data_IF_879692124105
#
_entry.id   IF_879692124105
#
_cell.length_a   1.000
_cell.length_b   1.000
_cell.length_c   1.000
_cell.angle_alpha   90.00
_cell.angle_beta   90.00
_cell.angle_gamma   90.00
#
_symmetry.space_group_name_H-M   'P 1'
#
loop_
_entity.id
_entity.type
_entity.pdbx_description
1 polymer ?
#
# COMPACT_ATOMS: atom_id res chain seq x y z
N UNK A 1 -74.00 4.11 43.87
CA UNK A 1 -75.53 3.43 43.23
C UNK A 1 -75.13 2.74 41.89
N UNK A 2 -75.82 1.86 41.21
CA UNK A 2 -75.99 1.13 40.10
C UNK A 2 -74.42 0.44 39.24
N UNK A 3 -74.48 -0.78 39.74
CA UNK A 3 -74.15 -1.99 38.67
C UNK A 3 -73.81 -1.97 36.98
N UNK A 4 -73.14 -2.20 36.62
CA UNK A 4 -72.89 -3.28 35.87
C UNK A 4 -71.65 -3.82 35.20
N UNK A 5 -71.73 -5.44 35.79
CA UNK A 5 -70.71 -6.45 35.96
C UNK A 5 -70.67 -7.27 34.24
N UNK A 6 -69.92 -7.89 34.09
CA UNK A 6 -69.97 -9.50 33.01
C UNK A 6 -69.60 -8.77 31.68
N UNK A 7 -67.93 -8.93 31.49
CA UNK A 7 -67.68 -10.42 30.55
C UNK A 7 -67.85 -9.99 28.83
N UNK A 8 -66.98 -10.49 28.24
CA UNK A 8 -66.59 -11.03 27.17
C UNK A 8 -65.10 -11.34 27.22
N UNK A 9 -64.67 -12.86 27.71
CA UNK A 9 -63.68 -13.51 27.43
C UNK A 9 -63.92 -14.48 26.56
N UNK A 10 -62.97 -14.17 24.65
CA UNK A 10 -62.55 -15.27 24.40
C UNK A 10 -62.18 -15.08 22.70
N UNK A 11 -60.85 -14.85 22.72
CA UNK A 11 -60.29 -15.73 21.64
C UNK A 11 -59.85 -15.84 20.53
N UNK A 12 -58.57 -15.00 20.15
CA UNK A 12 -57.34 -15.75 19.38
C UNK A 12 -58.13 -15.75 17.84
N UNK A 13 -57.56 -14.91 17.41
CA UNK A 13 -57.54 -15.02 15.72
C UNK A 13 -56.14 -14.37 15.43
N UNK A 14 -54.65 -15.18 15.05
CA UNK A 14 -53.57 -14.59 13.74
C UNK A 14 -54.11 -13.57 13.41
N UNK A 15 -53.10 -12.22 13.01
CA UNK A 15 -52.70 -11.21 12.34
C UNK A 15 -51.52 -11.07 12.10
N UNK A 16 -50.60 -12.00 11.27
CA UNK A 16 -49.58 -12.09 10.54
C UNK A 16 -48.51 -10.92 10.76
N UNK A 17 -47.73 -11.27 11.55
CA UNK A 17 -46.47 -10.47 11.46
C UNK A 17 -46.01 -10.14 10.41
N UNK A 18 -46.05 -8.64 10.28
CA UNK A 18 -45.96 -7.85 9.11
C UNK A 18 -44.41 -7.74 9.36
N UNK A 19 -43.14 -8.35 9.20
CA UNK A 19 -41.45 -8.68 9.57
C UNK A 19 -41.85 -7.27 8.58
N UNK A 20 -41.03 -6.10 8.84
CA UNK A 20 -40.29 -5.20 8.02
C UNK A 20 -39.25 -5.64 7.07
N UNK A 21 -39.15 -5.95 6.30
CA UNK A 21 -38.05 -6.65 5.48
C UNK A 21 -37.70 -5.05 4.83
N UNK A 22 -37.00 -4.53 4.79
CA UNK A 22 -36.72 -3.29 4.63
C UNK A 22 -35.70 -3.99 3.82
N UNK A 23 -35.39 -4.61 2.39
CA UNK A 23 -34.09 -5.31 1.95
C UNK A 23 -34.11 -4.01 0.94
N UNK A 24 -32.53 -3.22 2.31
CA UNK A 24 -31.70 -2.22 1.93
C UNK A 24 -30.45 -3.35 1.19
N UNK A 25 -30.83 -3.16 -0.64
CA UNK A 25 -30.51 -3.67 -1.59
C UNK A 25 -28.84 -3.14 -0.49
N UNK A 26 -27.72 -3.69 -0.23
CA UNK A 26 -25.94 -3.44 0.35
C UNK A 26 -25.65 -3.15 -1.28
N UNK A 27 -24.77 -2.30 -1.51
CA UNK A 27 -24.05 -2.25 -3.00
C UNK A 27 -23.32 -3.08 -3.13
N UNK A 28 -22.80 -3.76 -4.04
CA UNK A 28 -22.38 -4.69 -3.70
C UNK A 28 -21.30 -4.46 -4.55
N UNK A 29 -19.94 -3.82 -3.73
CA UNK A 29 -18.76 -3.44 -4.47
C UNK A 29 -18.01 -4.23 -5.36
N UNK A 30 -17.39 -4.77 -6.08
CA UNK A 30 -16.46 -5.39 -6.61
C UNK A 30 -15.18 -5.34 -5.79
N UNK A 31 -14.48 -6.48 -5.96
CA UNK A 31 -13.30 -6.55 -4.78
C UNK A 31 -12.10 -5.57 -5.83
N UNK A 32 -12.08 -5.08 -6.76
CA UNK A 32 -11.47 -4.22 -7.14
C UNK A 32 -11.52 -2.78 -7.14
N UNK A 33 -13.12 -2.13 -6.96
CA UNK A 33 -13.41 -0.77 -6.38
C UNK A 33 -13.09 -0.99 -5.14
N UNK A 34 -13.00 -1.56 -4.13
CA UNK A 34 -12.44 -1.43 -2.80
C UNK A 34 -11.13 -1.65 -3.24
N UNK A 35 -9.95 -2.35 -3.73
CA UNK A 35 -8.48 -2.07 -4.05
C UNK A 35 -7.97 -0.72 -4.31
N UNK A 36 -8.95 0.32 -5.63
CA UNK A 36 -8.73 1.00 -5.86
C UNK A 36 -8.86 2.17 -5.49
N UNK A 37 -9.55 2.04 -4.54
CA UNK A 37 -9.98 3.21 -2.99
C UNK A 37 -8.67 3.24 -2.14
N UNK A 38 -8.21 1.76 -1.62
CA UNK A 38 -6.92 2.29 -0.55
C UNK A 38 -5.37 2.98 -1.55
N UNK A 39 -5.88 2.90 -2.44
CA UNK A 39 -3.95 3.07 -2.96
C UNK A 39 -4.58 4.89 -3.18
N UNK A 40 -5.67 5.40 -3.45
CA UNK A 40 -5.57 6.61 -3.52
C UNK A 40 -5.80 7.42 -2.38
N UNK A 41 -5.86 7.00 -0.93
CA UNK A 41 -6.33 6.89 0.28
C UNK A 41 -4.71 7.09 0.73
N UNK A 42 -3.95 6.25 0.15
CA UNK A 42 -2.06 6.71 1.47
C UNK A 42 -1.52 7.06 -0.19
N UNK A 43 -1.45 6.97 -1.36
CA UNK A 43 -0.31 7.33 -2.55
C UNK A 43 -0.68 9.38 -2.25
N UNK A 44 0.72 9.82 -2.37
CA UNK A 44 0.59 11.23 -2.56
C UNK A 44 -0.34 11.77 -4.12
N UNK A 45 -0.74 13.09 -3.97
CA UNK A 45 -0.26 13.38 -5.47
C UNK A 45 0.54 13.74 -6.36
N UNK A 46 0.57 13.37 -7.30
CA UNK A 46 1.50 13.97 -8.30
C UNK A 46 2.95 14.38 -8.06
N UNK A 47 2.22 15.72 -7.67
CA UNK A 47 3.13 16.90 -7.59
C UNK A 47 3.92 17.11 -6.25
N UNK A 48 3.39 16.00 -5.80
CA UNK A 48 4.09 15.81 -4.04
C UNK A 48 4.46 14.49 -4.05
N UNK A 49 4.49 13.69 -4.79
CA UNK A 49 5.21 12.20 -4.83
C UNK A 49 6.52 12.22 -4.95
N UNK A 50 7.18 12.95 -5.89
CA UNK A 50 8.54 13.13 -6.22
C UNK A 50 9.41 13.36 -4.68
N UNK A 51 8.82 14.63 -4.62
CA UNK A 51 9.27 15.60 -3.08
C UNK A 51 9.15 14.35 -1.72
N UNK A 52 8.34 13.69 -1.59
CA UNK A 52 8.11 12.71 -0.40
C UNK A 52 8.90 11.57 -0.68
N UNK A 53 9.05 11.11 -1.73
CA UNK A 53 10.00 9.95 -1.72
C UNK A 53 11.23 10.39 -2.04
N UNK A 54 11.75 11.15 -2.17
CA UNK A 54 13.20 11.74 -2.26
C UNK A 54 13.66 12.56 -0.67
N UNK A 55 12.50 13.24 -0.25
CA UNK A 55 12.77 13.24 1.15
C UNK A 55 13.03 12.10 2.01
N UNK A 56 11.93 10.81 1.78
CA UNK A 56 11.65 9.82 2.84
C UNK A 56 13.23 8.99 2.25
N UNK A 57 13.41 8.66 1.32
CA UNK A 57 14.84 7.91 0.66
C UNK A 57 16.00 8.75 1.63
N UNK A 58 15.91 9.91 1.54
CA UNK A 58 17.14 10.62 1.96
C UNK A 58 17.52 10.56 3.76
N UNK A 59 16.20 10.64 4.27
CA UNK A 59 16.09 10.10 5.37
C UNK A 59 16.57 8.50 6.41
N UNK A 60 16.33 7.82 4.98
CA UNK A 60 16.59 6.41 5.08
C UNK A 60 17.72 6.29 5.08
N UNK A 61 18.26 6.73 4.24
CA UNK A 61 20.30 6.48 3.77
C UNK A 61 20.75 7.08 4.51
N UNK A 62 20.69 8.42 5.18
CA UNK A 62 21.51 9.37 6.17
C UNK A 62 21.57 8.10 7.50
N UNK A 63 19.89 7.83 7.70
CA UNK A 63 19.81 7.21 9.31
C UNK A 63 20.76 5.68 9.14
N UNK A 64 20.49 4.62 8.01
CA UNK A 64 20.68 3.28 7.91
C UNK A 64 21.63 3.17 7.42
N UNK A 65 22.46 3.96 6.89
CA UNK A 65 23.72 4.15 5.78
C UNK A 65 24.58 4.69 6.43
N UNK A 66 24.46 6.22 6.78
CA UNK A 66 25.39 6.80 7.82
C UNK A 66 25.64 7.72 6.92
N UNK A 67 24.72 7.85 5.62
CA UNK A 67 25.07 9.47 4.20
C UNK A 67 25.33 10.80 5.64
N UNK A 68 26.20 11.70 4.26
CA UNK A 68 25.98 12.70 4.75
C UNK A 68 24.44 13.62 4.64
N UNK A 69 24.37 14.35 5.41
CA UNK A 69 22.76 15.48 5.07
C UNK A 69 23.31 16.27 3.70
N UNK A 70 24.53 15.74 2.58
CA UNK A 70 24.32 16.20 1.36
C UNK A 70 24.53 15.47 0.43
N UNK A 71 23.88 14.30 1.17
CA UNK A 71 24.06 13.09 -0.01
C UNK A 71 22.69 13.33 -1.34
N UNK A 72 23.63 13.02 -2.39
CA UNK A 72 22.67 12.88 -3.67
C UNK A 72 21.66 11.99 -3.58
N UNK A 73 20.37 11.68 -4.54
CA UNK A 73 19.76 10.15 -4.53
C UNK A 73 19.51 10.63 -5.60
N UNK A 74 19.38 9.36 -6.50
CA UNK A 74 19.02 9.18 -8.02
C UNK A 74 17.75 8.23 -7.75
N UNK A 75 16.85 8.45 -8.47
CA UNK A 75 15.81 7.23 -8.33
C UNK A 75 15.14 6.71 -9.43
N UNK A 76 14.69 5.77 -9.94
CA UNK A 76 13.74 5.14 -11.02
C UNK A 76 13.11 4.51 -10.77
N UNK A 77 11.30 4.30 -11.02
CA UNK A 77 10.23 3.61 -10.42
C UNK A 77 10.42 2.35 -11.64
N UNK A 78 10.56 1.59 -11.01
CA UNK A 78 10.99 0.15 -11.36
C UNK A 78 9.41 -0.74 -11.73
N UNK A 79 7.99 0.25 -11.86
CA UNK A 79 7.23 0.11 -12.23
C UNK A 79 5.81 1.14 -12.65
N UNK A 80 5.06 1.63 -13.21
CA UNK A 80 4.51 2.93 -13.43
C UNK A 80 3.27 3.43 -12.00
N UNK A 81 3.97 2.69 -11.30
CA UNK A 81 2.78 3.49 -10.21
C UNK A 81 2.69 2.20 -9.06
N UNK A 82 1.45 2.35 -8.12
CA UNK A 82 1.93 1.62 -6.48
C UNK A 82 1.28 0.16 -7.31
N UNK A 83 1.50 -0.35 -6.66
CA UNK A 83 0.72 -2.42 -6.47
C UNK A 83 0.63 -2.59 -5.24
N UNK A 84 -0.79 -3.06 -5.21
CA UNK A 84 -1.39 -3.35 -4.16
C UNK A 84 -1.67 -4.91 -4.11
N UNK A 85 -1.84 -5.69 -3.17
CA UNK A 85 -2.57 -7.01 -3.32
C UNK A 85 -3.47 -7.52 -1.89
N UNK A 86 -4.98 -6.81 -1.88
CA UNK A 86 -5.71 -7.33 -0.44
C UNK A 86 -5.73 -6.07 0.46
N UNK A 87 -5.32 -5.86 1.10
CA UNK A 87 -5.59 -4.49 2.14
C UNK A 87 -4.24 -4.36 2.47
N UNK A 88 -3.01 -4.35 2.05
CA UNK A 88 -2.11 -4.06 2.34
C UNK A 88 -1.51 -2.29 1.76
N UNK A 89 -0.65 -2.22 2.54
CA UNK A 89 -0.27 -0.49 1.86
C UNK A 89 -0.08 -0.43 0.03
N UNK A 90 -0.35 0.39 -0.49
CA UNK A 90 0.61 0.71 -1.77
C UNK A 90 1.81 0.46 -1.89
N UNK A 91 2.65 -0.32 -2.62
CA UNK A 91 4.10 -0.51 -2.68
C UNK A 91 4.98 0.63 -3.90
N UNK A 92 5.41 0.55 -4.00
CA UNK A 92 6.46 1.13 -4.79
C UNK A 92 7.90 0.13 -5.21
N UNK A 93 8.53 0.37 -6.25
CA UNK A 93 9.60 -0.56 -6.64
C UNK A 93 10.53 0.62 -7.33
N UNK A 94 11.37 0.61 -6.73
CA UNK A 94 12.21 2.13 -7.28
C UNK A 94 14.03 1.43 -7.11
N UNK A 95 14.54 1.74 -8.29
CA UNK A 95 16.29 1.00 -8.06
C UNK A 95 16.74 3.02 -7.79
N UNK A 96 18.14 2.55 -6.92
CA UNK A 96 18.26 4.10 -6.63
C UNK A 96 19.54 3.98 -6.58
N UNK A 97 20.75 5.22 -6.76
CA UNK A 97 21.66 5.04 -6.70
C UNK A 97 22.12 6.82 -5.81
N UNK A 98 23.07 6.27 -4.98
CA UNK A 98 23.25 6.79 -3.63
C UNK A 98 23.94 7.39 -3.44
N UNK A 99 25.19 8.89 -3.52
CA UNK A 99 26.37 9.22 -3.67
C UNK A 99 27.04 10.23 -2.33
N UNK A 100 27.79 10.05 -1.91
CA UNK A 100 28.51 11.43 -1.00
C UNK A 100 29.59 11.45 -1.21
N UNK A 101 30.68 12.42 -0.84
CA UNK A 101 31.98 12.60 -1.19
C UNK A 101 33.06 11.39 -0.29
N UNK A 102 32.35 10.52 -0.27
CA UNK A 102 32.77 9.23 0.89
C UNK A 102 32.38 8.20 0.51
N UNK A 103 31.16 7.70 -0.24
CA UNK A 103 30.62 6.43 -0.62
C UNK A 103 29.89 6.59 -1.92
N UNK A 104 29.53 5.46 -2.68
CA UNK A 104 28.70 5.31 -3.23
C UNK A 104 27.69 4.13 -3.38
N UNK A 105 26.48 4.11 -3.29
CA UNK A 105 25.35 2.76 -3.26
C UNK A 105 24.69 2.68 -4.29
N UNK A 106 24.17 1.84 -4.34
CA UNK A 106 23.26 1.63 -5.71
C UNK A 106 22.45 0.08 -5.28
N UNK A 107 21.58 0.08 -5.83
CA UNK A 107 20.28 -0.81 -5.42
C UNK A 107 18.84 -1.22 -5.53
N UNK A 108 17.80 -1.93 -5.08
CA UNK A 108 16.76 -1.65 -5.57
C UNK A 108 15.71 -1.84 -3.78
N UNK A 109 14.91 -1.37 -4.01
CA UNK A 109 14.00 -0.76 -2.96
C UNK A 109 12.74 -1.23 -3.05
N UNK A 110 12.01 -1.57 -1.66
CA UNK A 110 10.78 -1.88 -1.34
C UNK A 110 10.23 -0.71 -0.71
N UNK A 111 9.10 0.20 -1.30
CA UNK A 111 8.53 1.54 -0.10
C UNK A 111 7.31 0.87 -0.09
N UNK A 112 6.83 1.33 0.96
CA UNK A 112 5.23 1.67 1.63
C UNK A 112 4.38 2.94 1.73
N UNK A 113 3.70 3.56 0.68
CA UNK A 113 3.59 5.05 0.93
C UNK A 113 1.99 4.61 1.95
N UNK A 114 2.09 6.05 2.76
CA UNK A 114 1.70 5.86 4.05
C UNK A 114 0.80 6.96 4.10
N UNK A 115 -0.42 7.05 4.14
CA UNK A 115 -1.47 8.06 4.78
C UNK A 115 -0.61 9.43 3.78
N UNK A 116 -0.95 9.31 2.19
CA UNK A 116 -0.15 10.69 0.84
C UNK A 116 1.05 11.07 1.51
N UNK A 117 1.47 11.53 2.40
CA UNK A 117 2.51 12.10 3.23
C UNK A 117 3.81 11.06 3.19
N UNK A 118 4.23 9.93 3.20
CA UNK A 118 5.24 9.15 3.87
C UNK A 118 5.59 8.04 3.11
N UNK A 119 6.91 8.06 2.43
CA UNK A 119 7.73 6.43 2.15
C UNK A 119 8.10 5.67 3.26
N UNK A 120 7.49 4.71 3.55
CA UNK A 120 8.34 3.76 4.61
C UNK A 120 9.33 3.00 3.90
N UNK A 121 10.25 2.73 3.70
CA UNK A 121 11.63 1.46 3.08
C UNK A 121 11.53 0.47 3.33
N UNK A 122 10.82 -0.44 3.18
CA UNK A 122 10.60 -1.79 3.62
C UNK A 122 12.04 -2.92 3.73
N UNK A 123 11.99 -2.75 2.55
CA UNK A 123 13.65 -3.36 2.21
C UNK A 123 14.25 -2.37 1.35
N UNK A 124 15.63 -3.12 1.44
CA UNK A 124 16.48 -2.55 0.78
C UNK A 124 17.71 -3.07 -0.05
N UNK A 125 17.97 -3.32 -0.99
CA UNK A 125 18.80 -4.80 -2.00
C UNK A 125 20.06 -3.88 -2.41
N UNK A 126 21.51 -3.69 -1.45
CA UNK A 126 22.53 -3.12 -2.59
C UNK A 126 22.77 -3.99 -3.66
N UNK A 127 23.24 -3.40 -4.74
CA UNK A 127 24.08 -3.96 -5.69
C UNK A 127 25.04 -4.75 -5.94
N UNK A 128 26.35 -4.88 -4.77
CA UNK A 128 26.80 -6.14 -4.59
C UNK A 128 25.89 -7.06 -4.01
N UNK A 129 25.24 -7.48 -3.39
CA UNK A 129 24.16 -8.13 -2.84
C UNK A 129 24.02 -8.81 -3.61
N UNK A 130 23.18 -8.06 -4.49
CA UNK A 130 22.32 -8.75 -6.27
C UNK A 130 23.02 -9.57 -6.84
N UNK A 131 24.55 -8.93 -6.98
CA UNK A 131 25.71 -9.23 -7.72
C UNK A 131 26.23 -10.89 -7.27
N UNK A 132 26.31 -10.46 -5.98
CA UNK A 132 26.97 -12.24 -5.23
C UNK A 132 25.72 -13.25 -5.17
N UNK A 133 24.55 -12.60 -5.44
CA UNK A 133 23.06 -13.60 -4.96
C UNK A 133 22.15 -13.14 -5.72
N UNK A 134 21.51 -13.38 -7.17
CA UNK A 134 21.00 -12.60 -7.66
C UNK A 134 19.39 -12.62 -7.34
N UNK A 135 19.22 -14.20 -6.77
CA UNK A 135 18.24 -14.88 -6.31
C UNK A 135 17.23 -14.18 -5.50
N UNK A 136 18.32 -13.21 -4.46
CA UNK A 136 17.65 -12.93 -3.33
C UNK A 136 16.47 -11.55 -3.60
N UNK A 137 17.05 -11.28 -5.06
CA UNK A 137 15.55 -10.25 -5.52
C UNK A 137 14.27 -10.64 -5.30
N UNK A 138 14.07 -12.05 -6.03
CA UNK A 138 13.01 -12.76 -6.26
C UNK A 138 12.35 -13.42 -4.27
N UNK A 139 13.63 -13.31 -3.28
CA UNK A 139 12.79 -13.26 -2.14
C UNK A 139 11.44 -11.88 -1.69
N UNK A 140 11.89 -10.66 -2.14
CA UNK A 140 11.19 -8.93 -2.12
C UNK A 140 10.73 -8.95 -3.16
N UNK A 141 10.77 -9.28 -3.82
CA UNK A 141 10.34 -8.18 -5.74
C UNK A 141 9.27 -8.97 -6.35
N UNK A 142 8.69 -9.03 -6.70
CA UNK A 142 7.47 -9.28 -7.92
C UNK A 142 8.80 -9.67 -9.11
N UNK A 143 7.99 -11.12 -9.67
CA UNK A 143 9.16 -11.71 -10.99
C UNK A 143 9.72 -10.46 -12.14
N UNK A 144 8.31 -9.70 -12.50
CA UNK A 144 8.37 -8.46 -13.35
C UNK A 144 9.30 -7.59 -13.23
N UNK A 145 9.50 -7.00 -12.00
CA UNK A 145 10.51 -5.99 -11.26
C UNK A 145 12.05 -6.68 -11.19
N UNK A 146 12.26 -8.07 -10.90
CA UNK A 146 13.48 -8.72 -11.18
C UNK A 146 13.81 -8.70 -12.39
N UNK A 147 12.70 -8.88 -13.63
CA UNK A 147 12.88 -8.98 -14.67
C UNK A 147 14.08 -7.63 -15.61
N UNK A 148 12.83 -6.71 -14.92
CA UNK A 148 13.71 -5.31 -15.43
C UNK A 148 14.73 -4.77 -14.87
N UNK A 149 14.56 -4.91 -13.18
CA UNK A 149 16.55 -5.01 -12.90
C UNK A 149 17.51 -5.78 -13.67
N UNK A 150 16.53 -7.23 -13.85
CA UNK A 150 18.31 -8.46 -14.40
C UNK A 150 18.56 -6.96 -16.09
N UNK A 151 17.42 -6.79 -16.68
CA UNK A 151 17.62 -6.42 -18.17
C UNK A 151 18.28 -4.89 -18.22
N UNK A 152 17.96 -3.81 -16.93
CA UNK A 152 18.21 -2.58 -17.17
C UNK A 152 19.48 -2.08 -16.35
N UNK A 153 19.70 -2.90 -15.16
CA UNK A 153 20.56 -2.55 -14.05
C UNK A 153 22.19 -3.44 -13.82
N UNK A 154 21.81 -4.75 -14.21
CA UNK A 154 22.76 -6.03 -14.08
C UNK A 154 23.41 -6.25 -15.80
N UNK A 155 23.19 -5.56 -16.51
CA UNK A 155 23.93 -5.68 -17.69
C UNK A 155 25.05 -5.77 -17.71
N UNK A 156 25.79 -6.47 -17.82
CA UNK A 156 27.08 -6.81 -18.10
C UNK A 156 28.10 -5.70 -19.34
#
# INVERSE_FOLDING_TARGET
MNHNFQQIVLIFTLFCFALASQNEAQPNYSSSEINLSHIDSHVPDEQNFRNYLQRDLRSYFIKEYRFTKDVQIEFTLLREGATQVGVSLPKFYIWVIISDNSKNLEGAIRAAALDKSEFMVTNFINLDEIKNNPSVLRTVFPAAVCNKIEREFLKE
#
